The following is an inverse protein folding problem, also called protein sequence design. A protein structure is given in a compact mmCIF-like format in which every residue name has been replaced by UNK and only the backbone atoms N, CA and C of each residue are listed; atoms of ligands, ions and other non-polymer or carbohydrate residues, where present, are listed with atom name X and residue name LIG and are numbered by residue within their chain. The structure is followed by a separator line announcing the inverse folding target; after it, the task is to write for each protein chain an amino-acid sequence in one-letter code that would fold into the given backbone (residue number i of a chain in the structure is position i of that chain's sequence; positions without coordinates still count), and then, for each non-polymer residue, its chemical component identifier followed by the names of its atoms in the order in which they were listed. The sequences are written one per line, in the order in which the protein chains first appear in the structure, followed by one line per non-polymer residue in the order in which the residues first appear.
data_IF_220422035224
#
_entry.id   IF_220422035224
#
_cell.length_a   1.000
_cell.length_b   1.000
_cell.length_c   1.000
_cell.angle_alpha   90.00
_cell.angle_beta   90.00
_cell.angle_gamma   90.00
#
_symmetry.space_group_name_H-M   'P 1'
#
loop_
_entity.id
_entity.type
_entity.pdbx_description
1 polymer ?
#
# COMPACT_ATOMS: atom_id res chain seq x y z
N UNK A 1 -7.49 6.60 -12.55
CA UNK A 1 -7.64 7.31 -11.39
C UNK A 1 -7.86 6.95 -10.05
N UNK A 2 -6.79 7.26 -9.06
CA UNK A 2 -6.08 6.58 -7.98
C UNK A 2 -6.80 6.95 -6.74
N UNK A 3 -7.95 6.28 -6.46
CA UNK A 3 -8.24 6.12 -5.14
C UNK A 3 -7.35 6.30 -3.76
N UNK A 4 -7.20 7.22 -3.58
CA UNK A 4 -6.22 6.75 -2.03
C UNK A 4 -7.24 6.40 -1.19
N UNK A 5 -7.45 5.52 -0.16
CA UNK A 5 -8.07 5.20 0.85
C UNK A 5 -8.01 5.82 2.00
N UNK A 6 -8.03 6.59 2.79
CA UNK A 6 -7.72 7.53 3.63
C UNK A 6 -8.60 6.82 4.55
N UNK A 7 -7.66 6.23 5.87
CA UNK A 7 -8.06 5.70 7.08
C UNK A 7 -8.02 6.80 8.01
N UNK A 8 -8.81 7.19 8.55
CA UNK A 8 -8.81 8.30 9.79
C UNK A 8 -8.26 7.75 10.94
N UNK A 9 -7.16 7.58 11.72
CA UNK A 9 -6.86 7.19 13.02
C UNK A 9 -6.71 8.78 13.82
N UNK A 10 -7.24 8.21 14.78
CA UNK A 10 -7.50 9.28 16.47
C UNK A 10 -6.49 8.86 17.13
N UNK A 11 -5.94 10.06 17.92
CA UNK A 11 -4.87 9.70 18.67
C UNK A 11 -5.51 10.48 19.86
N UNK A 12 -5.53 9.82 20.84
CA UNK A 12 -6.00 10.62 21.80
C UNK A 12 -4.28 11.89 22.54
N UNK A 13 -4.61 12.72 23.03
CA UNK A 13 -3.76 13.77 23.31
C UNK A 13 -3.94 14.16 24.60
N UNK A 14 -3.20 14.11 25.86
CA UNK A 14 -3.68 14.51 27.00
C UNK A 14 -3.26 16.39 26.78
N UNK A 15 -3.72 17.01 27.24
CA UNK A 15 -3.60 18.47 27.75
C UNK A 15 -2.55 18.19 28.37
N UNK A 16 -1.61 19.38 28.44
CA UNK A 16 -0.53 19.42 29.29
C UNK A 16 -0.77 20.85 29.69
N UNK A 17 -0.43 20.54 31.20
CA UNK A 17 -0.67 22.01 31.95
C UNK A 17 0.94 22.92 31.96
N UNK A 18 0.24 24.05 31.23
CA UNK A 18 1.36 24.68 31.32
C UNK A 18 0.99 26.53 31.90
N UNK A 19 0.00 26.69 32.98
CA UNK A 19 -0.45 27.92 33.97
C UNK A 19 -2.00 28.21 33.23
N UNK A 20 -2.84 27.88 34.04
CA UNK A 20 -4.00 28.39 33.76
C UNK A 20 -4.34 28.36 32.32
N UNK A 21 -3.92 27.94 31.20
CA UNK A 21 -4.67 27.20 30.49
C UNK A 21 -4.46 25.70 29.89
N UNK A 22 -5.49 24.90 29.73
CA UNK A 22 -5.44 23.39 29.13
C UNK A 22 -5.05 24.05 27.76
N UNK A 23 -4.06 23.86 26.94
CA UNK A 23 -3.48 23.73 25.34
C UNK A 23 -3.36 22.55 25.08
N UNK A 24 -3.85 22.63 23.64
CA UNK A 24 -3.29 20.90 22.69
C UNK A 24 -2.47 21.72 21.21
N UNK A 25 -1.59 21.03 21.59
CA UNK A 25 -0.47 21.32 20.07
C UNK A 25 -0.86 20.55 18.84
N UNK A 26 -0.94 21.51 18.24
CA UNK A 26 -0.96 21.44 16.76
C UNK A 26 0.51 20.89 15.95
N UNK A 27 0.01 19.77 14.83
CA UNK A 27 1.04 19.52 14.09
C UNK A 27 2.24 20.59 13.22
N UNK A 28 2.08 21.75 13.95
CA UNK A 28 2.67 22.58 12.99
C UNK A 28 3.07 23.74 15.15
N UNK A 29 4.35 23.37 14.82
CA UNK A 29 4.93 24.21 16.08
C UNK A 29 4.33 25.74 16.64
N UNK A 30 3.44 26.43 15.97
CA UNK A 30 3.24 27.49 16.30
C UNK A 30 1.64 27.83 16.37
N UNK A 31 0.75 26.39 16.79
CA UNK A 31 -0.64 26.68 16.55
C UNK A 31 -1.07 25.74 17.56
N UNK A 32 -1.32 26.50 18.69
CA UNK A 32 -2.14 25.61 19.86
C UNK A 32 -3.81 25.90 19.60
N UNK A 33 -4.48 25.19 20.58
CA UNK A 33 -5.95 25.50 20.82
C UNK A 33 -6.26 25.07 22.22
N UNK A 34 -7.08 26.42 22.29
CA UNK A 34 -7.36 26.02 23.90
C UNK A 34 -8.51 24.84 24.08
N UNK A 35 -8.41 24.14 25.48
CA UNK A 35 -9.19 23.31 25.86
C UNK A 35 -10.10 23.98 25.89
N UNK A 36 -12.05 23.41 25.85
CA UNK A 36 -13.30 24.18 26.28
C UNK A 36 -13.20 23.85 27.61
N UNK A 37 -13.79 24.68 28.19
CA UNK A 37 -14.16 24.67 30.18
C UNK A 37 -14.69 23.16 30.10
N UNK A 38 -14.17 22.63 31.13
CA UNK A 38 -14.37 21.05 31.27
C UNK A 38 -13.68 19.93 30.82
N UNK A 39 -13.36 19.95 29.71
CA UNK A 39 -12.64 19.20 28.70
C UNK A 39 -11.09 19.04 28.68
N UNK A 40 -10.22 17.97 29.46
CA UNK A 40 -8.88 17.47 29.47
C UNK A 40 -8.60 16.77 28.55
N UNK A 41 -9.08 16.04 27.52
CA UNK A 41 -8.78 15.69 26.47
C UNK A 41 -8.90 15.91 25.23
N UNK A 42 -7.90 16.19 24.36
CA UNK A 42 -7.70 16.18 22.71
C UNK A 42 -7.95 15.06 21.64
N UNK A 43 -8.45 14.81 21.21
CA UNK A 43 -7.91 14.15 19.61
C UNK A 43 -7.71 14.79 18.71
N UNK A 44 -6.38 14.28 18.00
CA UNK A 44 -6.19 14.81 16.93
C UNK A 44 -6.18 13.06 16.05
N UNK A 45 -6.73 13.96 14.86
CA UNK A 45 -7.18 13.15 14.17
C UNK A 45 -6.10 13.20 12.78
N UNK A 46 -5.19 12.55 11.96
CA UNK A 46 -4.53 12.48 10.97
C UNK A 46 -4.91 11.35 9.97
N UNK A 47 -5.08 11.90 8.56
CA UNK A 47 -5.73 11.06 7.86
C UNK A 47 -4.24 10.31 7.26
N UNK A 48 -4.19 8.75 7.74
CA UNK A 48 -2.85 8.03 7.18
C UNK A 48 -3.45 7.50 5.91
N UNK A 49 -3.10 8.20 4.54
CA UNK A 49 -3.28 6.85 3.30
C UNK A 49 -2.23 6.15 3.42
N UNK A 50 -3.09 5.15 4.15
CA UNK A 50 -2.97 3.65 3.66
C UNK A 50 -2.49 3.30 1.83
N UNK A 51 -1.26 3.13 1.65
CA UNK A 51 -0.64 2.99 0.33
C UNK A 51 -1.27 1.70 0.05
N UNK A 52 -2.37 1.06 -0.28
CA UNK A 52 -2.75 -0.29 -0.44
C UNK A 52 -2.17 -0.51 -2.22
N UNK A 53 -1.39 0.83 -2.30
CA UNK A 53 -0.61 0.22 -3.65
C UNK A 53 0.28 -0.76 -3.48
N UNK A 54 0.05 -2.11 -4.37
CA UNK A 54 1.27 -3.04 -4.49
C UNK A 54 2.89 -2.02 -4.88
N UNK A 55 3.94 -2.33 -3.86
CA UNK A 55 5.07 -1.40 -4.29
C UNK A 55 5.79 -2.63 -5.71
N UNK A 56 5.35 -3.91 -6.18
CA UNK A 56 6.16 -5.40 -6.63
C UNK A 56 5.91 -4.39 -7.95
N UNK A 57 7.58 -4.37 -8.32
CA UNK A 57 7.56 -4.38 -9.95
C UNK A 57 7.97 -6.29 -10.53
N UNK A 58 7.06 -6.18 -11.40
CA UNK A 58 7.22 -7.35 -12.35
C UNK A 58 8.08 -7.27 -13.91
N UNK A 59 8.44 -7.89 -14.43
CA UNK A 59 8.91 -7.87 -15.71
C UNK A 59 7.94 -8.48 -16.54
N UNK A 60 8.45 -7.41 -17.61
CA UNK A 60 7.33 -7.93 -19.00
C UNK A 60 7.89 -8.90 -19.95
N UNK A 61 7.41 -9.01 -20.71
CA UNK A 61 7.66 -10.20 -21.87
C UNK A 61 8.95 -9.93 -22.92
N UNK A 62 8.89 -8.23 -22.82
CA UNK A 62 9.83 -7.80 -24.05
C UNK A 62 11.30 -7.88 -22.20
N UNK A 63 12.78 -8.14 -23.22
CA UNK A 63 13.62 -7.99 -22.12
C UNK A 63 13.99 -6.94 -21.43
N UNK A 64 14.73 -6.81 -20.43
CA UNK A 64 14.95 -6.01 -20.02
C UNK A 64 13.59 -4.84 -19.21
N UNK A 65 12.75 -4.79 -20.02
CA UNK A 65 11.44 -4.03 -19.27
C UNK A 65 10.56 -4.39 -18.02
N UNK A 66 10.12 -3.37 -16.92
CA UNK A 66 9.11 -3.80 -16.58
C UNK A 66 8.64 -3.17 -15.67
N UNK A 67 7.55 -3.20 -14.91
CA UNK A 67 6.57 -2.13 -14.36
C UNK A 67 6.07 -2.71 -13.30
N UNK A 68 5.63 -1.26 -12.46
CA UNK A 68 4.62 -1.66 -11.20
C UNK A 68 3.51 -1.97 -11.32
N UNK A 69 3.31 -3.12 -10.16
CA UNK A 69 2.02 -3.60 -10.28
C UNK A 69 0.31 -2.46 -10.05
N UNK A 70 -0.37 -2.69 -10.52
CA UNK A 70 -1.59 -2.12 -10.05
C UNK A 70 -1.78 -2.59 -8.27
N UNK A 71 -2.73 -1.53 -8.14
CA UNK A 71 -3.47 -1.86 -6.60
C UNK A 71 -4.15 -2.99 -6.50
N UNK A 72 -3.82 -4.50 -5.47
CA UNK A 72 -4.93 -5.78 -5.79
C UNK A 72 -3.09 -7.16 -6.03
N UNK A 73 -2.99 -6.18 -7.24
CA UNK A 73 -2.09 -7.43 -7.89
C UNK A 73 -0.58 -7.20 -7.02
N UNK A 74 -0.34 -8.41 -6.35
CA UNK A 74 0.52 -8.73 -5.50
C UNK A 74 1.95 -9.55 -5.29
N UNK A 75 1.13 -10.66 -6.70
CA UNK A 75 2.02 -11.75 -7.04
C UNK A 75 2.39 -11.36 -8.96
N UNK A 76 3.82 -11.63 -9.12
CA UNK A 76 4.09 -11.76 -10.46
C UNK A 76 4.14 -12.76 -11.06
N UNK A 77 4.04 -13.26 -12.26
CA UNK A 77 3.96 -14.12 -13.27
C UNK A 77 4.32 -14.76 -13.88
N UNK A 78 5.38 -15.89 -14.70
CA UNK A 78 5.24 -16.31 -16.11
C UNK A 78 4.19 -17.50 -16.93
N UNK A 79 3.87 -17.55 -17.88
CA UNK A 79 3.30 -18.07 -18.41
C UNK A 79 3.86 -19.18 -19.80
N UNK A 80 4.28 -20.18 -19.58
CA UNK A 80 4.72 -20.90 -20.34
C UNK A 80 3.49 -21.77 -21.38
N UNK A 81 3.68 -22.00 -22.68
CA UNK A 81 2.96 -23.31 -22.93
C UNK A 81 3.52 -24.85 -22.89
N UNK A 82 3.29 -25.66 -22.32
CA UNK A 82 3.65 -26.91 -21.97
C UNK A 82 4.09 -27.52 -23.15
N UNK A 83 4.44 -27.36 -24.59
CA UNK A 83 5.31 -27.49 -25.42
C UNK A 83 6.28 -27.12 -25.61
N UNK A 84 6.35 -25.87 -24.91
CA UNK A 84 7.79 -25.17 -24.34
C UNK A 84 8.18 -24.29 -23.30
N UNK A 85 8.86 -25.08 -22.55
CA UNK A 85 8.69 -24.65 -21.09
C UNK A 85 10.20 -23.92 -20.61
N UNK A 86 10.88 -23.26 -21.91
CA UNK A 86 11.86 -22.87 -21.27
C UNK A 86 11.84 -21.50 -21.56
N UNK A 87 10.82 -21.03 -22.68
CA UNK A 87 10.76 -20.04 -23.04
C UNK A 87 8.75 -19.49 -22.77
N UNK A 88 8.86 -18.51 -21.93
CA UNK A 88 7.70 -17.73 -21.60
C UNK A 88 7.33 -17.33 -22.46
N UNK A 89 5.61 -16.96 -22.90
CA UNK A 89 4.63 -16.48 -23.58
C UNK A 89 4.21 -15.33 -22.78
N UNK A 90 3.82 -15.30 -21.51
CA UNK A 90 3.27 -14.16 -20.91
C UNK A 90 4.24 -13.83 -19.44
N UNK A 91 4.11 -12.56 -19.33
CA UNK A 91 4.79 -12.31 -18.23
C UNK A 91 3.80 -11.25 -17.40
N UNK A 92 3.52 -10.95 -16.06
CA UNK A 92 3.13 -9.40 -15.43
C UNK A 92 2.67 -9.81 -14.10
N UNK A 93 1.74 -9.11 -13.87
CA UNK A 93 1.25 -9.21 -12.36
C UNK A 93 -0.13 -9.67 -12.34
N UNK A 94 -0.61 -10.30 -10.87
CA UNK A 94 -2.00 -11.07 -10.71
C UNK A 94 -1.79 -11.11 -9.33
N UNK A 95 -3.32 -10.86 -8.87
CA UNK A 95 -3.62 -11.21 -7.30
C UNK A 95 -3.73 -12.29 -7.14
N UNK A 96 -4.25 -13.45 -7.94
CA UNK A 96 -4.07 -15.12 -7.34
C UNK A 96 -3.37 -15.59 -8.58
N UNK A 97 -2.36 -16.63 -8.33
CA UNK A 97 -1.95 -17.04 -9.01
C UNK A 97 -3.00 -18.43 -9.69
N UNK A 98 -2.79 -18.59 -10.73
CA UNK A 98 -3.60 -19.44 -11.90
C UNK A 98 -3.22 -20.61 -11.77
N UNK A 99 -4.14 -21.78 -11.84
CA UNK A 99 -3.64 -23.35 -11.69
C UNK A 99 -3.40 -23.87 -13.08
N UNK A 100 -2.38 -24.19 -13.18
CA UNK A 100 -1.85 -25.03 -14.18
C UNK A 100 -2.73 -26.23 -15.01
N UNK A 101 -2.76 -26.15 -17.30
CA UNK A 101 -3.67 -26.91 -17.44
C UNK A 101 -3.17 -27.61 -18.23
N UNK A 102 -3.65 -28.50 -19.24
CA UNK A 102 -2.67 -29.53 -19.95
C UNK A 102 -2.33 -28.66 -21.62
N UNK A 103 -2.20 -27.29 -20.97
CA UNK A 103 -1.85 -26.44 -22.57
C UNK A 103 -0.75 -25.18 -21.96
N UNK A 104 -1.05 -24.61 -20.73
CA UNK A 104 -0.19 -23.47 -20.01
C UNK A 104 0.15 -24.12 -18.55
N UNK A 105 1.24 -23.62 -18.15
CA UNK A 105 1.97 -23.48 -17.06
C UNK A 105 1.96 -22.07 -16.60
N UNK A 106 1.69 -22.12 -15.35
CA UNK A 106 1.88 -20.85 -14.95
C UNK A 106 2.68 -20.69 -12.95
N UNK A 107 3.75 -20.38 -13.63
CA UNK A 107 4.79 -20.06 -12.31
C UNK A 107 4.93 -18.42 -11.49
N UNK A 108 4.50 -18.41 -10.29
CA UNK A 108 4.41 -16.99 -9.67
C UNK A 108 5.04 -17.30 -8.56
N UNK A 109 5.43 -15.25 -8.00
CA UNK A 109 6.22 -15.17 -6.96
C UNK A 109 5.93 -13.92 -6.40
N UNK A 110 6.12 -13.64 -5.47
CA UNK A 110 5.99 -12.12 -4.49
C UNK A 110 7.21 -11.14 -4.18
N UNK A 111 7.69 -11.50 -4.98
CA UNK A 111 9.29 -10.34 -5.00
C UNK A 111 9.36 -9.32 -6.12
N UNK A 112 10.54 -8.78 -5.82
CA UNK A 112 10.66 -7.35 -7.32
C UNK A 112 11.46 -8.39 -8.26
N UNK A 113 11.15 -7.97 -9.64
CA UNK A 113 11.17 -8.73 -10.83
C UNK A 113 11.72 -9.90 -10.96
N UNK A 114 10.51 -10.76 -10.06
CA UNK A 114 11.39 -12.35 -9.92
C UNK A 114 10.95 -13.43 -11.29
N UNK A 115 10.00 -12.53 -12.13
CA UNK A 115 9.01 -13.40 -13.07
C UNK A 115 9.91 -13.24 -14.38
#
# INVERSE_FOLDING_TARGET
MKTLLLTLVVVTIVCLDLGSTLKCNKLIPLAYKTCPAGKNLCYKMYMVSNKTGSTLKCNKLIPLAYKTCPAGKNLCYKMYMVSNKTVPVKRGCIDVCPKNSLLVKYECCNTDRCN
#
